data_IF_207186799850
#
_entry.id   IF_207186799850
#
_cell.length_a   1.000
_cell.length_b   1.000
_cell.length_c   1.000
_cell.angle_alpha   90.00
_cell.angle_beta   90.00
_cell.angle_gamma   90.00
#
_symmetry.space_group_name_H-M   'P 1'
#
loop_
_entity.id
_entity.type
_entity.pdbx_description
1 polymer ?
#
# COMPACT_ATOMS: atom_id res chain seq x y z
N UNK A 1 -17.35 6.66 -6.92
CA UNK A 1 -17.86 7.89 -5.77
C UNK A 1 -18.26 8.83 -6.34
N UNK A 2 -16.97 9.88 -7.05
CA UNK A 2 -17.18 11.28 -7.66
C UNK A 2 -18.00 10.94 -8.59
N UNK A 3 -18.08 10.25 -10.21
CA UNK A 3 -18.97 10.56 -10.77
C UNK A 3 -20.04 10.03 -10.40
N UNK A 4 -19.94 9.70 -9.68
CA UNK A 4 -21.87 8.76 -9.04
C UNK A 4 -22.62 10.00 -8.02
N UNK A 5 -21.73 10.58 -7.70
CA UNK A 5 -22.21 11.52 -6.42
C UNK A 5 -22.52 11.04 -5.18
N UNK A 6 -21.84 9.99 -4.95
CA UNK A 6 -22.33 9.04 -3.32
C UNK A 6 -22.35 9.70 -2.14
N UNK A 7 -21.57 11.44 -2.48
CA UNK A 7 -21.90 12.03 -1.50
C UNK A 7 -22.65 13.12 -1.22
N UNK A 8 -23.37 13.23 -2.09
CA UNK A 8 -24.48 14.14 -2.56
C UNK A 8 -23.82 15.36 -3.04
N UNK A 9 -25.24 16.20 -3.80
CA UNK A 9 -24.78 17.12 -4.63
C UNK A 9 -24.10 18.63 -4.38
N UNK A 10 -23.98 18.38 -2.58
CA UNK A 10 -22.83 19.81 -1.81
C UNK A 10 -21.58 19.29 -1.46
N UNK A 11 -21.35 18.07 -2.06
CA UNK A 11 -19.50 17.66 -1.61
C UNK A 11 -19.12 17.46 -3.08
N UNK A 12 -18.12 18.28 -3.14
CA UNK A 12 -16.77 18.43 -3.96
C UNK A 12 -16.03 17.66 -3.91
N UNK A 13 -15.24 16.59 -4.55
CA UNK A 13 -14.25 16.13 -4.28
C UNK A 13 -12.99 16.68 -5.30
N UNK A 14 -11.91 17.20 -4.66
CA UNK A 14 -10.69 17.57 -5.06
C UNK A 14 -9.64 16.23 -5.03
N UNK A 15 -9.04 15.66 -6.31
CA UNK A 15 -8.32 14.34 -6.35
C UNK A 15 -7.09 15.29 -6.06
N UNK A 16 -5.87 15.16 -4.95
CA UNK A 16 -4.11 15.54 -5.13
C UNK A 16 -3.39 14.16 -5.05
N UNK A 17 -2.83 13.92 -6.13
CA UNK A 17 -2.16 12.51 -5.81
C UNK A 17 -0.90 13.11 -5.60
N UNK A 18 -0.14 12.31 -4.15
CA UNK A 18 0.82 12.19 -3.86
C UNK A 18 1.81 11.46 -4.52
N UNK A 19 3.47 11.70 -4.58
CA UNK A 19 4.33 10.88 -5.44
C UNK A 19 5.66 10.18 -4.36
N UNK A 20 5.15 10.40 -3.16
CA UNK A 20 6.51 10.27 -1.77
C UNK A 20 6.06 10.31 -0.50
N UNK A 21 6.37 10.05 0.69
CA UNK A 21 6.09 9.86 1.26
C UNK A 21 6.61 11.36 2.63
N UNK A 22 7.24 12.11 1.74
CA UNK A 22 7.90 13.55 2.42
C UNK A 22 6.64 14.35 1.68
N UNK A 23 5.97 14.19 0.71
CA UNK A 23 5.08 15.21 0.14
C UNK A 23 3.65 15.17 0.92
N UNK A 24 3.52 13.57 1.00
CA UNK A 24 2.45 13.15 1.64
C UNK A 24 2.46 13.55 3.51
N UNK A 25 3.62 14.00 4.25
CA UNK A 25 3.51 14.37 5.22
C UNK A 25 3.21 15.83 5.28
N UNK A 26 4.10 16.80 4.22
CA UNK A 26 3.97 18.07 4.17
C UNK A 26 2.38 18.36 3.56
N UNK A 27 1.85 17.52 3.26
CA UNK A 27 0.05 17.58 2.76
C UNK A 27 -0.13 17.45 4.19
N UNK A 28 -0.33 16.84 4.76
CA UNK A 28 -1.16 16.35 6.48
C UNK A 28 -0.19 17.72 7.26
N UNK A 29 0.70 18.01 7.01
CA UNK A 29 1.16 19.21 7.93
C UNK A 29 0.68 20.45 7.80
N UNK A 30 0.18 20.96 6.58
CA UNK A 30 -0.06 21.91 6.04
C UNK A 30 -1.63 22.26 6.15
N UNK A 31 -2.00 20.72 6.49
CA UNK A 31 -4.10 20.66 6.60
C UNK A 31 -5.05 21.27 5.86
N UNK A 32 -4.33 21.31 4.63
CA UNK A 32 -5.19 21.91 3.32
C UNK A 32 -6.25 20.58 2.56
N UNK A 33 -5.58 19.49 3.08
CA UNK A 33 -6.67 18.08 2.93
C UNK A 33 -7.44 17.69 4.21
N UNK A 34 -8.96 17.27 3.21
CA UNK A 34 -9.62 16.95 4.69
C UNK A 34 -9.22 15.13 4.80
N UNK A 35 -8.93 14.29 3.55
CA UNK A 35 -8.90 12.90 3.25
C UNK A 35 -7.75 12.40 2.83
N UNK A 36 -7.06 11.39 3.54
CA UNK A 36 -5.42 11.19 3.07
C UNK A 36 -5.73 9.47 2.47
N UNK A 37 -5.03 8.87 1.04
CA UNK A 37 -4.69 7.74 1.20
C UNK A 37 -3.45 7.22 2.01
N UNK A 38 -3.07 6.36 3.12
CA UNK A 38 -2.15 6.20 3.63
C UNK A 38 -1.52 4.90 3.65
N UNK A 39 -0.17 4.45 3.09
CA UNK A 39 0.69 3.63 3.57
C UNK A 39 0.46 3.37 4.94
N UNK A 40 0.20 1.81 5.29
CA UNK A 40 -0.06 1.90 7.19
C UNK A 40 1.04 1.82 7.84
N UNK A 41 2.29 1.48 7.51
CA UNK A 41 3.18 2.37 8.11
C UNK A 41 3.85 3.68 8.59
N UNK A 42 3.16 4.38 7.67
CA UNK A 42 3.41 5.94 7.21
C UNK A 42 2.13 6.27 8.42
N UNK A 43 0.89 5.85 7.90
CA UNK A 43 0.14 6.37 9.01
C UNK A 43 -0.03 6.47 10.68
N UNK A 44 0.74 4.99 10.98
CA UNK A 44 1.36 4.85 12.35
C UNK A 44 2.32 5.88 12.56
N UNK A 45 3.62 5.72 11.97
CA UNK A 45 4.47 6.88 11.97
C UNK A 45 4.21 8.42 12.04
N UNK A 46 3.23 8.92 11.61
CA UNK A 46 2.48 10.07 11.50
C UNK A 46 1.62 10.12 13.04
N UNK A 47 0.95 9.26 13.42
CA UNK A 47 0.48 8.79 14.70
C UNK A 47 1.37 9.15 16.06
N UNK A 48 2.54 8.64 15.93
CA UNK A 48 2.95 7.70 16.42
C UNK A 48 4.14 9.48 16.62
N UNK A 49 4.42 10.08 16.27
CA UNK A 49 4.86 11.37 16.13
C UNK A 49 3.82 12.49 16.38
N UNK A 50 2.77 12.46 16.90
CA UNK A 50 1.70 13.00 17.82
C UNK A 50 1.23 14.37 16.39
N UNK A 51 1.05 13.80 14.90
CA UNK A 51 0.08 14.55 14.59
C UNK A 51 -1.26 14.03 14.59
N UNK A 52 -2.23 14.79 14.08
CA UNK A 52 -3.25 14.75 14.17
C UNK A 52 -4.15 13.78 13.59
N UNK A 53 -3.68 12.59 13.04
CA UNK A 53 -4.10 11.20 11.82
C UNK A 53 -4.87 10.31 12.84
N UNK A 54 -6.17 9.21 12.33
CA UNK A 54 -7.12 8.83 12.17
C UNK A 54 -6.99 7.92 10.97
N UNK A 55 -6.41 6.55 11.12
CA UNK A 55 -7.22 5.53 10.36
C UNK A 55 -8.39 5.19 10.13
N UNK A 56 -9.14 5.39 9.44
CA UNK A 56 -10.67 5.05 8.91
C UNK A 56 -11.02 3.74 8.51
N UNK A 57 -10.07 2.76 7.24
CA UNK A 57 -10.21 1.82 6.84
C UNK A 57 -8.74 1.47 6.23
N UNK A 58 -9.21 -0.06 5.95
CA UNK A 58 -8.14 -0.34 5.05
C UNK A 58 -8.83 -0.95 3.69
N UNK A 59 -8.32 -0.58 2.83
CA UNK A 59 -9.21 -0.96 1.80
C UNK A 59 -8.23 -1.94 0.18
N UNK A 60 -6.68 -1.67 0.98
CA UNK A 60 -5.48 -2.50 -0.31
C UNK A 60 -4.95 -3.83 0.89
N UNK A 61 -5.30 -4.93 -0.04
CA UNK A 61 -4.44 -5.82 1.07
C UNK A 61 -3.30 -6.75 -0.45
N UNK A 62 -2.26 -7.95 0.30
CA UNK A 62 -1.61 -8.60 -0.24
C UNK A 62 -1.01 -8.26 -1.99
N UNK A 63 -1.14 -6.95 -2.14
CA UNK A 63 -0.63 -6.46 -3.22
C UNK A 63 0.64 -6.56 -3.56
N UNK A 64 1.48 -6.89 -3.40
CA UNK A 64 2.85 -6.67 -3.29
C UNK A 64 3.34 -8.08 -3.52
N UNK A 65 4.36 -8.21 -4.82
CA UNK A 65 5.04 -9.23 -5.39
C UNK A 65 6.60 -8.66 -5.32
N UNK A 66 7.56 -10.18 -5.07
CA UNK A 66 9.05 -9.68 -5.67
C UNK A 66 8.76 -10.60 -6.48
N UNK A 67 9.60 -9.39 -7.66
CA UNK A 67 9.39 -9.55 -8.97
C UNK A 67 10.72 -9.94 -9.45
N UNK A 68 11.20 -10.80 -10.78
CA UNK A 68 12.47 -10.96 -11.17
C UNK A 68 12.35 -11.15 -12.71
N UNK A 69 13.24 -11.22 -13.27
CA UNK A 69 13.81 -11.65 -14.58
C UNK A 69 14.75 -12.49 -14.25
N UNK A 70 15.23 -13.35 -13.48
CA UNK A 70 16.45 -14.64 -13.50
C UNK A 70 15.12 -15.82 -13.12
N UNK A 71 15.10 -16.57 -13.91
CA UNK A 71 14.58 -17.84 -14.31
C UNK A 71 15.29 -18.99 -13.11
N UNK A 72 16.10 -18.65 -12.55
CA UNK A 72 16.98 -19.56 -11.62
C UNK A 72 16.26 -19.23 -10.11
N UNK A 73 15.99 -17.89 -10.10
CA UNK A 73 15.32 -17.14 -8.47
C UNK A 73 14.10 -17.95 -8.01
N UNK A 74 14.24 -18.52 -6.49
CA UNK A 74 13.00 -19.65 -5.81
C UNK A 74 12.98 -19.46 -4.88
N UNK A 75 13.88 -18.73 -3.95
CA UNK A 75 14.10 -18.13 -2.63
C UNK A 75 14.54 -16.97 -1.89
N UNK A 76 13.95 -16.43 -1.03
CA UNK A 76 14.87 -15.02 -0.66
C UNK A 76 16.66 -15.24 -0.33
N UNK A 77 16.78 -16.72 0.20
CA UNK A 77 18.30 -16.95 0.01
C UNK A 77 19.30 -16.73 -0.92
N UNK A 78 18.15 -16.95 -2.36
CA UNK A 78 18.99 -16.82 -3.46
C UNK A 78 19.37 -15.01 -3.60
N UNK A 79 19.00 -14.10 -2.86
CA UNK A 79 19.49 -12.82 -3.08
C UNK A 79 20.70 -12.28 -2.17
N UNK A 80 21.29 -13.50 -1.65
CA UNK A 80 22.71 -13.29 -1.22
C UNK A 80 23.94 -12.21 -2.32
N UNK A 81 24.15 -11.31 -2.19
CA UNK A 81 25.06 -10.73 -2.97
C UNK A 81 24.11 -10.21 -4.60
N UNK A 82 23.02 -9.31 -4.14
CA UNK A 82 22.50 -8.87 -4.87
C UNK A 82 22.07 -8.04 -4.60
N UNK A 83 21.25 -6.87 -5.57
CA UNK A 83 21.04 -5.87 -5.66
C UNK A 83 19.33 -5.79 -5.71
N UNK A 84 18.33 -5.28 -4.77
CA UNK A 84 16.97 -5.69 -5.13
C UNK A 84 16.56 -3.84 -5.15
N UNK A 85 15.76 -3.52 -5.96
CA UNK A 85 14.66 -2.25 -6.04
C UNK A 85 13.71 -2.25 -5.53
N UNK A 86 13.20 -0.95 -4.73
CA UNK A 86 12.23 -1.30 -4.14
C UNK A 86 11.48 0.01 -3.38
N UNK A 87 10.28 0.19 -4.10
CA UNK A 87 9.30 1.73 -4.06
C UNK A 87 9.44 2.00 -2.45
N UNK A 88 8.79 3.38 -2.45
CA UNK A 88 8.73 4.07 -1.57
C UNK A 88 9.05 3.63 -0.13
N UNK A 89 10.88 4.04 -0.06
CA UNK A 89 10.66 3.83 1.50
C UNK A 89 10.03 4.29 2.55
N UNK A 90 10.44 2.96 3.67
CA UNK A 90 9.56 3.09 4.63
C UNK A 90 8.07 2.94 4.53
N UNK A 91 7.26 2.30 3.60
CA UNK A 91 6.33 1.40 2.72
C UNK A 91 6.16 0.71 3.39
N UNK A 92 4.98 -0.17 3.90
CA UNK A 92 4.73 -1.70 3.90
C UNK A 92 5.39 -2.14 2.88
N UNK A 93 5.59 -2.60 1.90
CA UNK A 93 6.37 -3.45 0.64
C UNK A 93 7.87 -3.07 1.11
N UNK A 94 8.76 -2.07 1.51
CA UNK A 94 9.95 -1.92 2.32
C UNK A 94 10.24 -2.74 3.50
N UNK A 95 9.09 -2.83 4.46
CA UNK A 95 9.08 -2.95 5.81
C UNK A 95 9.07 -4.78 5.55
N UNK A 96 7.89 -5.16 4.73
CA UNK A 96 7.68 -6.79 4.42
C UNK A 96 9.20 -7.38 3.63
N UNK A 97 9.68 -6.42 2.89
CA UNK A 97 10.72 -6.89 2.14
C UNK A 97 12.25 -7.58 2.80
N UNK A 98 12.31 -6.24 4.02
CA UNK A 98 13.35 -6.29 4.58
C UNK A 98 13.39 -7.61 6.01
N UNK A 99 11.91 -7.44 6.47
CA UNK A 99 11.69 -8.69 7.13
C UNK A 99 12.11 -10.20 6.39
N UNK A 100 11.37 -10.61 5.47
CA UNK A 100 11.39 -11.43 4.57
C UNK A 100 13.27 -11.82 4.55
N UNK A 101 13.87 -11.01 3.98
CA UNK A 101 15.60 -11.19 4.13
C UNK A 101 15.75 -11.44 5.09
N UNK A 102 15.74 -10.88 6.15
CA UNK A 102 16.31 -11.22 7.60
C UNK A 102 15.54 -12.87 7.93
N UNK A 103 14.16 -13.01 7.93
CA UNK A 103 13.73 -14.29 8.24
C UNK A 103 14.79 -15.37 7.35
N UNK A 104 15.02 -15.10 6.29
CA UNK A 104 16.08 -15.67 5.09
C UNK A 104 17.59 -15.79 5.54
N UNK A 105 17.76 -15.35 6.92
CA UNK A 105 19.36 -15.09 7.10
C UNK A 105 20.01 -13.86 6.35
N UNK A 106 19.29 -13.02 5.63
CA UNK A 106 19.97 -12.01 4.87
C UNK A 106 20.04 -10.82 5.31
N UNK A 107 21.17 -10.26 5.81
CA UNK A 107 21.23 -8.66 6.54
C UNK A 107 21.20 -7.73 4.99
N UNK A 108 20.25 -6.70 5.33
CA UNK A 108 20.32 -5.68 4.72
C UNK A 108 21.64 -4.56 4.76
N UNK A 109 22.84 -4.37 3.78
CA UNK A 109 23.72 -3.59 3.64
C UNK A 109 24.91 -4.22 3.87
N UNK A 110 24.61 -5.79 4.16
CA UNK A 110 26.07 -6.85 4.55
C UNK A 110 25.71 -7.71 3.16
N UNK A 111 24.84 -8.05 2.93
CA UNK A 111 24.33 -9.27 1.94
C UNK A 111 23.55 -9.23 1.09
N UNK A 112 23.04 -8.36 1.11
CA UNK A 112 21.87 -7.53 0.11
C UNK A 112 21.95 -6.26 -0.14
N UNK A 113 22.05 -5.51 -1.27
CA UNK A 113 21.95 -4.22 -1.39
C UNK A 113 19.89 -4.21 -1.67
N UNK A 114 20.22 -2.70 -1.22
CA UNK A 114 18.56 -2.30 -1.51
C UNK A 114 19.09 -0.74 -1.94
N UNK A 115 17.90 -0.58 -2.94
CA UNK A 115 18.13 0.67 -3.91
C UNK A 115 17.04 1.52 -3.84
N UNK A 116 16.37 2.09 -3.70
CA UNK A 116 14.85 2.81 -3.47
C UNK A 116 14.54 3.95 -4.85
N UNK A 117 13.73 3.54 -5.15
CA UNK A 117 13.60 4.50 -6.54
C UNK A 117 11.88 5.06 -6.45
N UNK A 118 10.98 5.62 -7.13
CA UNK A 118 9.85 6.04 -7.09
C UNK A 118 9.09 4.63 -7.82
N UNK A 119 8.08 4.29 -7.32
CA UNK A 119 7.19 2.92 -7.93
C UNK A 119 7.40 2.65 -9.76
N UNK A 120 6.85 3.76 -10.49
CA UNK A 120 7.34 3.91 -11.66
C UNK A 120 8.36 3.67 -11.96
N UNK A 121 9.19 4.48 -11.40
CA UNK A 121 11.24 4.05 -11.86
C UNK A 121 11.24 2.77 -11.83
N UNK A 122 11.02 2.17 -10.70
CA UNK A 122 11.00 0.30 -10.63
C UNK A 122 10.80 -0.32 -11.31
N UNK A 123 9.29 -0.09 -11.71
CA UNK A 123 8.88 -0.90 -12.79
C UNK A 123 9.56 -0.72 -14.28
N UNK A 124 9.70 0.58 -14.55
CA UNK A 124 10.85 0.73 -15.48
C UNK A 124 12.05 -0.15 -15.56
N UNK A 125 12.31 -0.07 -14.78
CA UNK A 125 14.02 -0.50 -14.45
C UNK A 125 14.32 -1.87 -14.71
N UNK A 126 12.73 -2.70 -14.11
CA UNK A 126 12.44 -3.87 -14.27
C UNK A 126 12.11 -4.83 -15.50
N UNK A 127 10.96 -3.59 -16.48
CA UNK A 127 10.91 -3.89 -17.70
C UNK A 127 12.24 -3.52 -18.51
N UNK A 128 12.80 -2.80 -18.40
CA UNK A 128 14.21 -2.66 -19.43
C UNK A 128 15.16 -3.92 -18.84
N UNK A 129 15.07 -4.29 -18.05
CA UNK A 129 15.95 -5.71 -17.69
C UNK A 129 17.34 -4.67 -16.53
N UNK A 130 17.32 -3.46 -16.50
CA UNK A 130 18.28 -2.72 -15.62
C UNK A 130 17.64 -3.48 -13.88
N UNK A 131 17.02 -3.42 -13.89
CA UNK A 131 16.76 -4.27 -12.53
C UNK A 131 16.55 -5.63 -12.97
N UNK A 132 17.04 -6.57 -12.07
CA UNK A 132 16.52 -7.99 -11.72
C UNK A 132 15.82 -8.51 -10.76
N UNK A 133 16.06 -7.87 -9.67
CA UNK A 133 15.18 -8.07 -8.69
C UNK A 133 14.70 -7.12 -8.04
N UNK A 134 13.04 -6.80 -7.82
CA UNK A 134 12.33 -5.85 -7.37
C UNK A 134 11.30 -6.28 -6.53
N UNK A 135 10.94 -5.59 -5.49
CA UNK A 135 9.44 -5.45 -5.33
C UNK A 135 8.83 -4.57 -5.43
N UNK A 136 7.54 -5.01 -5.67
CA UNK A 136 6.36 -4.21 -6.83
C UNK A 136 5.09 -4.62 -6.52
N UNK A 137 4.29 -3.56 -6.42
CA UNK A 137 3.24 -3.70 -5.89
C UNK A 137 1.90 -3.59 -7.19
N UNK A 138 0.45 -3.83 -7.40
CA UNK A 138 -0.05 -3.62 -8.46
C UNK A 138 -0.61 -2.27 -8.12
N UNK A 139 -0.94 -1.21 -9.59
CA UNK A 139 -0.79 -2.33 -11.17
C UNK A 139 0.93 -2.25 -11.73
N UNK A 140 1.64 -2.00 -11.01
CA UNK A 140 3.10 -1.80 -11.76
C UNK A 140 3.71 -2.55 -11.85
N UNK A 141 3.18 -4.03 -11.51
CA UNK A 141 3.30 -5.73 -11.60
C UNK A 141 2.93 -5.49 -12.63
N UNK A 142 1.80 -5.45 -12.92
CA UNK A 142 0.94 -5.78 -14.09
C UNK A 142 1.79 -5.17 -15.53
N UNK A 143 1.89 -3.71 -15.64
CA UNK A 143 2.67 -2.51 -16.17
C UNK A 143 3.93 -3.48 -16.85
N UNK A 144 4.44 -3.66 -15.55
CA UNK A 144 5.96 -4.36 -15.74
C UNK A 144 6.06 -5.68 -16.82
N UNK A 145 5.21 -6.57 -16.46
CA UNK A 145 5.19 -7.68 -17.46
C UNK A 145 4.46 -7.44 -18.41
N UNK A 146 3.65 -6.59 -18.84
CA UNK A 146 3.19 -6.33 -19.81
C UNK A 146 4.05 -5.71 -20.89
N UNK A 147 5.53 -5.20 -20.66
CA UNK A 147 6.20 -4.28 -21.56
C UNK A 147 7.66 -5.32 -21.69
N UNK A 148 7.53 -6.35 -20.73
CA UNK A 148 8.99 -7.34 -20.64
C UNK A 148 8.17 -8.64 -20.26
N UNK A 149 8.03 -10.06 -21.14
CA UNK A 149 7.84 -11.29 -20.72
C UNK A 149 8.90 -11.81 -20.10
N UNK A 150 9.51 -11.23 -19.89
CA UNK A 150 10.86 -12.40 -19.17
C UNK A 150 10.25 -11.87 -17.49
N UNK A 151 9.49 -10.67 -17.20
CA UNK A 151 9.98 -10.21 -16.08
C UNK A 151 8.20 -11.04 -15.20
N UNK A 152 8.43 -11.81 -14.08
CA UNK A 152 7.83 -12.82 -13.63
C UNK A 152 7.40 -12.15 -11.99
N UNK A 153 6.49 -12.59 -11.53
CA UNK A 153 5.84 -12.39 -9.83
C UNK A 153 6.33 -13.49 -9.57
N UNK A 154 8.08 -14.07 -8.56
CA UNK A 154 8.53 -14.66 -8.21
C UNK A 154 8.14 -14.96 -6.78
N UNK A 155 7.64 -14.23 -5.79
CA UNK A 155 7.04 -14.80 -4.63
C UNK A 155 6.00 -13.37 -4.60
N UNK A 156 4.60 -14.34 -4.01
CA UNK A 156 3.57 -13.45 -3.39
C UNK A 156 3.65 -13.13 -1.80
N UNK A 157 3.74 -11.80 -1.47
CA UNK A 157 4.21 -11.77 0.03
C UNK A 157 3.32 -11.98 0.42
N UNK A 158 1.41 -11.79 0.03
CA UNK A 158 0.46 -12.62 1.01
C UNK A 158 0.84 -14.32 1.49
N UNK A 159 1.22 -14.52 0.49
CA UNK A 159 1.91 -16.14 0.92
C UNK A 159 3.10 -16.77 1.66
N UNK A 160 4.44 -15.51 1.43
CA UNK A 160 5.25 -15.27 2.49
C UNK A 160 4.91 -15.13 3.95
N UNK A 161 3.64 -14.21 3.82
CA UNK A 161 2.98 -13.35 5.15
C UNK A 161 2.61 -14.63 6.12
N UNK A 162 1.58 -15.66 5.35
CA UNK A 162 1.00 -16.59 6.12
C UNK A 162 1.68 -17.51 6.23
N UNK A 163 3.35 -17.58 5.54
CA UNK A 163 4.22 -18.82 5.87
C UNK A 163 4.70 -18.10 7.04
N UNK A 164 4.96 -16.83 7.49
CA UNK A 164 5.63 -16.67 8.68
C UNK A 164 5.04 -15.97 9.85
N UNK A 165 3.50 -15.89 9.77
CA UNK A 165 3.04 -15.71 10.91
C UNK A 165 1.61 -16.73 10.94
N UNK A 166 1.89 -18.10 10.41
CA UNK A 166 0.98 -19.30 10.61
C UNK A 166 -0.73 -18.53 10.38
N UNK A 167 -0.60 -18.14 9.75
CA UNK A 167 -1.93 -16.88 10.22
C UNK A 167 -3.13 -17.20 8.61
N UNK A 168 -4.14 -17.23 8.38
CA UNK A 168 -4.74 -16.96 7.42
C UNK A 168 -5.32 -15.88 6.88
N UNK A 169 -4.74 -14.92 7.76
CA UNK A 169 -4.99 -13.29 7.80
C UNK A 169 -4.84 -12.33 6.44
N UNK A 170 -4.67 -11.67 6.01
CA UNK A 170 -4.78 -11.29 4.68
C UNK A 170 -3.47 -10.08 5.19
N UNK A 171 -2.55 -9.38 4.72
CA UNK A 171 -1.93 -8.43 4.56
C UNK A 171 -2.82 -7.49 4.71
N UNK A 172 -2.27 -6.54 5.52
CA UNK A 172 -3.07 -4.96 5.22
C UNK A 172 -1.90 -4.09 4.51
N UNK A 173 -1.68 -3.30 3.61
CA UNK A 173 -0.92 -2.53 3.17
C UNK A 173 -1.35 -0.90 2.93
N UNK A 174 -2.50 -0.43 2.96
CA UNK A 174 -2.77 0.80 2.49
C UNK A 174 -4.42 1.26 2.59
N UNK A 175 -4.96 2.02 3.50
CA UNK A 175 -6.36 2.75 3.78
C UNK A 175 -6.55 4.41 3.99
N UNK A 176 -7.60 4.46 3.68
CA UNK A 176 -7.95 6.16 4.22
C UNK A 176 -8.02 6.59 5.44
N UNK A 177 -7.70 7.83 5.71
CA UNK A 177 -7.58 8.08 7.19
C UNK A 177 -7.82 9.95 7.00
N UNK A 178 -8.12 10.83 8.09
CA UNK A 178 -8.33 11.80 8.24
C UNK A 178 -7.68 12.42 9.59
N UNK A 179 -8.04 13.42 9.69
CA UNK A 179 -7.85 14.13 11.39
C UNK A 179 -8.43 13.99 12.55
N UNK A 180 -8.52 13.62 13.38
CA UNK A 180 -9.73 13.81 14.12
C UNK A 180 -10.65 15.45 14.28
N UNK A 181 -9.85 16.27 14.12
CA UNK A 181 -10.33 17.51 14.01
C UNK A 181 -11.23 17.34 12.82
N UNK A 182 -11.31 16.55 12.01
CA UNK A 182 -12.23 16.80 10.91
C UNK A 182 -13.82 16.20 11.17
N UNK A 183 -12.73 14.84 11.60
CA UNK A 183 -14.62 14.19 12.14
C UNK A 183 -14.98 14.95 13.28
N UNK A 184 -14.52 15.68 14.00
CA UNK A 184 -15.48 16.09 15.49
C UNK A 184 -16.18 17.44 14.43
N UNK A 185 -15.73 17.96 13.20
CA UNK A 185 -16.36 18.93 12.87
C UNK A 185 -17.47 18.41 11.67
N UNK A 186 -17.15 17.44 11.16
CA UNK A 186 -17.90 16.65 10.24
C UNK A 186 -18.02 15.09 10.24
N UNK A 187 -18.74 14.50 11.51
CA UNK A 187 -19.08 13.44 11.61
C UNK A 187 -19.97 13.00 10.58
N UNK A 188 -21.05 13.06 10.15
CA UNK A 188 -21.75 12.85 9.13
C UNK A 188 -21.34 12.42 7.80
N UNK A 189 -20.34 13.50 6.94
CA UNK A 189 -19.80 13.51 6.33
C UNK A 189 -18.74 12.15 6.37
N UNK A 190 -18.13 11.85 7.41
CA UNK A 190 -16.96 11.08 7.68
C UNK A 190 -17.52 9.93 7.69
N UNK A 191 -19.03 9.54 7.96
CA UNK A 191 -19.63 7.86 8.06
C UNK A 191 -20.14 8.01 6.56
N UNK A 192 -20.83 8.93 6.27
CA UNK A 192 -20.55 8.93 4.79
C UNK A 192 -19.80 8.52 3.77
N UNK A 193 -18.54 9.03 4.16
CA UNK A 193 -17.35 8.60 2.85
C UNK A 193 -17.16 7.53 3.01
N UNK A 194 -17.28 6.67 4.39
CA UNK A 194 -16.82 5.00 4.69
C UNK A 194 -18.13 4.89 4.12
N UNK A 195 -18.95 4.83 4.15
CA UNK A 195 -20.16 3.90 3.01
C UNK A 195 -19.81 4.23 1.77
N UNK A 196 -19.74 5.32 1.15
CA UNK A 196 -19.62 5.84 -0.09
C UNK A 196 -18.19 5.10 -0.78
N UNK A 197 -17.27 4.69 0.13
CA UNK A 197 -15.86 4.08 -0.67
C UNK A 197 -16.03 2.73 0.11
N UNK A 198 -16.71 2.16 0.57
CA UNK A 198 -17.21 0.61 0.71
C UNK A 198 -17.78 0.25 -0.42
N UNK A 199 -18.56 1.45 -0.88
CA UNK A 199 -19.60 0.88 -2.09
C UNK A 199 -18.83 0.98 -3.56
N UNK A 200 -17.77 2.07 -3.54
CA UNK A 200 -16.79 2.29 -4.89
C UNK A 200 -16.01 1.17 -4.91
N UNK A 201 -15.34 0.39 -3.82
CA UNK A 201 -14.67 -0.62 -3.98
C UNK A 201 -15.37 -2.12 -4.46
N UNK A 202 -16.48 -1.94 -3.99
CA UNK A 202 -17.56 -3.11 -4.65
C UNK A 202 -17.77 -2.63 -5.97
N UNK A 203 -17.85 -1.99 -6.60
CA UNK A 203 -18.13 -1.38 -8.23
C UNK A 203 -16.99 -1.40 -8.49
N UNK A 204 -15.66 -0.94 -8.33
CA UNK A 204 -15.01 -1.38 -9.12
C UNK A 204 -14.47 -2.55 -9.06
N UNK A 205 -14.65 -3.70 -8.72
CA UNK A 205 -14.56 -5.17 -8.55
C UNK A 205 -15.45 -5.46 -9.30
N UNK A 206 -16.86 -5.14 -9.87
CA UNK A 206 -18.06 -5.68 -10.78
C UNK A 206 -17.76 -5.05 -11.50
N UNK A 207 -17.10 -4.39 -11.88
CA UNK A 207 -17.19 -3.19 -12.80
C UNK A 207 -15.38 -2.78 -13.79
N UNK A 208 -14.27 -3.86 -13.84
CA UNK A 208 -13.17 -3.57 -13.77
C UNK A 208 -13.09 -2.61 -15.20
N UNK A 209 -13.73 -2.77 -15.92
CA UNK A 209 -13.69 -2.00 -17.52
C UNK A 209 -13.74 -0.92 -17.67
N UNK A 210 -15.07 -0.75 -16.69
CA UNK A 210 -15.59 0.88 -16.51
C UNK A 210 -14.33 1.77 -15.00
N UNK A 211 -13.64 0.75 -14.42
CA UNK A 211 -13.32 1.54 -13.13
C UNK A 211 -11.70 1.88 -14.04
N UNK A 212 -11.37 0.86 -14.93
CA UNK A 212 -10.00 1.25 -15.41
C UNK A 212 -9.95 2.34 -16.56
N UNK A 213 -11.13 2.68 -17.06
CA UNK A 213 -11.31 3.78 -17.78
C UNK A 213 -11.17 5.17 -16.99
N UNK A 214 -11.66 4.66 -15.82
CA UNK A 214 -11.84 6.13 -14.87
C UNK A 214 -10.70 6.75 -14.01
N UNK A 215 -9.85 5.58 -14.18
CA UNK A 215 -8.38 6.20 -13.68
C UNK A 215 -7.43 6.15 -14.84
N UNK A 216 -7.76 5.96 -15.74
CA UNK A 216 -7.36 6.62 -17.42
C UNK A 216 -7.41 8.08 -17.02
N UNK A 217 -8.88 8.19 -17.27
CA UNK A 217 -9.05 9.90 -17.63
C UNK A 217 -8.30 10.35 -15.76
N UNK A 218 -8.71 10.02 -14.43
CA UNK A 218 -8.28 10.52 -13.42
C UNK A 218 -6.87 10.81 -13.14
N UNK A 219 -6.19 9.65 -13.19
CA UNK A 219 -4.60 9.10 -13.15
C UNK A 219 -4.03 9.26 -13.95
N UNK A 220 -4.13 9.54 -15.47
CA UNK A 220 -3.27 8.76 -16.34
C UNK A 220 -2.75 7.71 -16.48
N UNK A 221 -3.41 6.71 -16.02
CA UNK A 221 -2.39 5.17 -15.71
C UNK A 221 -3.72 4.39 -16.81
N UNK A 222 -2.67 3.61 -17.73
CA UNK A 222 -3.24 3.14 -19.12
C UNK A 222 -5.03 2.32 -18.58
N UNK A 223 -5.84 2.28 -19.32
CA UNK A 223 -6.96 1.49 -18.91
C UNK A 223 -7.00 0.02 -19.16
N UNK A 224 -6.07 -0.75 -19.89
CA UNK A 224 -5.91 -2.22 -20.16
C UNK A 224 -4.75 -2.99 -19.08
N UNK A 225 -4.14 -1.86 -18.51
CA UNK A 225 -3.09 -2.01 -17.23
C UNK A 225 -3.85 -2.15 -16.03
N UNK A 226 -4.71 -1.03 -15.76
CA UNK A 226 -5.77 -1.20 -14.86
C UNK A 226 -6.45 -2.32 -14.31
N UNK A 227 -6.95 -2.72 -15.92
CA UNK A 227 -8.59 -3.41 -15.98
C UNK A 227 -7.56 -4.96 -15.37
N UNK A 228 -6.08 -5.38 -16.39
CA UNK A 228 -5.93 -6.53 -15.97
C UNK A 228 -5.27 -6.95 -14.16
N UNK A 229 -4.78 -5.57 -13.39
CA UNK A 229 -4.22 -5.40 -12.60
C UNK A 229 -5.51 -5.74 -11.14
N UNK A 230 -6.77 -4.97 -11.68
CA UNK A 230 -7.70 -5.24 -10.37
C UNK A 230 -8.04 -6.54 -9.61
N UNK A 231 -8.09 -7.32 -10.17
CA UNK A 231 -8.06 -8.98 -9.87
C UNK A 231 -6.83 -9.18 -8.98
N UNK A 232 -5.88 -8.33 -8.73
CA UNK A 232 -4.43 -8.89 -8.12
C UNK A 232 -3.99 -7.58 -6.84
N UNK A 233 -5.05 -6.67 -7.10
CA UNK A 233 -4.76 -5.40 -6.33
C UNK A 233 -5.45 -5.82 -4.96
N UNK A 234 -6.19 -6.69 -4.53
CA UNK A 234 -6.30 -6.74 -3.12
C UNK A 234 -7.66 -6.30 -2.61
N UNK A 235 -8.52 -5.81 -3.55
CA UNK A 235 -9.61 -4.88 -2.83
C UNK A 235 -10.39 -5.02 -2.30
N UNK A 236 -10.55 -4.72 -0.70
CA UNK A 236 -11.45 -5.20 0.09
C UNK A 236 -11.35 -4.07 1.29
N UNK A 237 -12.67 -3.31 1.45
CA UNK A 237 -12.91 -2.40 2.34
C UNK A 237 -13.13 -3.28 3.79
N UNK A 238 -12.70 -2.66 4.87
CA UNK A 238 -12.77 -3.01 6.32
C UNK A 238 -12.85 -1.84 6.61
N UNK A 239 -13.52 -1.39 7.62
CA UNK A 239 -13.42 -0.03 8.64
C UNK A 239 -12.49 -0.40 9.43
N UNK A 240 -11.41 0.33 10.15
CA UNK A 240 -10.01 0.55 11.02
C UNK A 240 -10.44 -0.90 12.26
N UNK A 241 -11.87 -0.79 12.88
CA UNK A 241 -12.04 -1.65 14.10
C UNK A 241 -12.17 -2.72 13.59
N UNK A 242 -12.62 -3.01 12.61
CA UNK A 242 -13.12 -4.44 11.32
C UNK A 242 -11.49 -5.30 10.96
N UNK A 243 -10.85 -4.09 11.05
CA UNK A 243 -9.20 -4.66 10.34
C UNK A 243 -8.43 -4.44 11.26
N UNK A 244 -8.89 -4.89 12.76
CA UNK A 244 -7.87 -4.96 14.30
C UNK A 244 -6.92 -5.58 13.77
N UNK A 245 -7.63 -6.82 14.02
CA UNK A 245 -6.90 -8.31 14.42
C UNK A 245 -5.34 -8.75 13.56
N UNK A 246 -5.88 -7.89 11.71
CA UNK A 246 -4.86 -7.93 11.16
C UNK A 246 -3.98 -6.60 11.08
N UNK A 247 -3.92 -5.84 11.28
CA UNK A 247 -3.40 -4.70 11.98
C UNK A 247 -2.35 -5.01 13.29
N UNK A 248 -3.34 -5.31 14.20
CA UNK A 248 -2.58 -5.67 15.08
C UNK A 248 -1.22 -6.98 15.11
N UNK A 249 -1.81 -8.02 14.14
CA UNK A 249 -0.93 -8.68 13.45
C UNK A 249 0.70 -8.00 12.86
N UNK A 250 -0.13 -6.90 12.32
CA UNK A 250 0.53 -6.64 11.02
C UNK A 250 1.94 -5.45 12.23
N UNK A 251 1.32 -5.23 12.87
CA UNK A 251 2.01 -3.43 13.64
C UNK A 251 3.17 -4.42 14.49
N UNK A 252 2.63 -5.56 15.16
CA UNK A 252 3.07 -6.04 16.76
C UNK A 252 4.62 -7.40 15.72
N UNK A 253 4.55 -7.62 14.36
CA UNK A 253 5.62 -8.27 13.56
C UNK A 253 6.52 -6.78 13.33
N UNK A 254 6.20 -6.05 12.73
CA UNK A 254 6.93 -5.07 12.33
C UNK A 254 7.56 -4.30 13.42
N UNK A 255 6.97 -4.21 14.50
CA UNK A 255 7.50 -4.00 16.11
C UNK A 255 8.58 -4.64 16.90
N UNK A 256 8.83 -6.13 16.62
CA UNK A 256 9.10 -7.06 17.20
C UNK A 256 10.78 -7.25 16.17
N UNK A 257 10.17 -6.83 14.60
CA UNK A 257 11.68 -6.89 13.86
C UNK A 257 12.17 -5.38 13.80
N UNK A 258 11.25 -4.30 13.94
CA UNK A 258 12.46 -3.06 14.14
C UNK A 258 10.94 -1.94 13.99
N UNK A 259 11.36 -1.03 15.46
CA UNK A 259 10.18 -0.06 16.09
C UNK A 259 10.25 1.17 15.04
N UNK A 260 11.19 1.57 14.43
CA UNK A 260 11.35 2.77 13.78
C UNK A 260 10.58 2.22 12.32
N UNK A 261 9.90 1.31 11.80
CA UNK A 261 9.26 1.14 10.65
C UNK A 261 7.68 1.78 11.05
N UNK A 262 7.41 1.55 11.96
CA UNK A 262 5.73 2.15 12.66
C UNK A 262 5.77 3.68 13.51
N UNK A 263 6.84 4.31 13.48
CA UNK A 263 7.44 5.06 14.56
C UNK A 263 7.63 5.15 15.61
N UNK A 264 8.72 3.90 16.24
CA UNK A 264 8.88 3.42 17.35
C UNK A 264 8.61 3.28 18.16
N UNK A 265 7.07 2.54 18.45
CA UNK A 265 6.46 2.05 18.91
C UNK A 265 4.90 1.47 18.63
N UNK A 266 4.90 0.50 18.79
CA UNK A 266 2.98 0.13 18.64
C UNK A 266 1.86 1.17 18.48
N UNK A 267 1.19 1.77 17.87
CA UNK A 267 0.08 2.65 18.00
C UNK A 267 -0.89 2.08 19.00
N UNK A 268 -1.67 3.34 19.90
CA UNK A 268 -2.62 2.94 20.66
C UNK A 268 -4.04 2.79 20.24
N UNK A 269 -5.00 2.86 20.44
CA UNK A 269 -6.30 2.59 20.32
C UNK A 269 -6.97 4.17 19.56
N UNK A 270 -6.13 5.08 20.13
CA UNK A 270 -6.55 6.72 19.39
C UNK A 270 -6.25 6.51 17.61
N UNK A 271 -5.34 5.88 17.20
CA UNK A 271 -5.54 5.60 15.93
C UNK A 271 -6.52 5.59 14.89
N UNK A 272 -7.12 4.38 15.80
CA UNK A 272 -7.86 4.04 15.18
C UNK A 272 -9.60 5.05 14.64
N UNK A 273 -10.27 4.99 14.00
CA UNK A 273 -11.41 5.58 13.88
C UNK A 273 -12.51 4.89 14.69
N UNK A 274 -13.38 5.13 15.58
CA UNK A 274 -13.97 4.17 16.03
C UNK A 274 -15.60 4.13 15.22
N UNK A 275 -15.58 4.96 14.07
CA UNK A 275 -17.39 5.10 13.95
C UNK A 275 -18.00 5.76 14.66
#
# INVERSE_FOLDING_TARGET
MMEAGLLGENVTIDLNVWNSPEELLAMVQGGEHDLYAFPLTVVSTLYNKGLDVRLMNVNTWGVTYFMTTDPAFETWADLAGKTVYIPLQSSPPDALTQYFLNEAGLTVGEDVEIVYASTAEVAALLASGEAEYATLIEPQVTSAMSQNSEVRRALSFEEEWQRVTGTDTMIPNAGFGTTQSFIDENPELTEQFQAAYAESVQWVLDHPAEAAALAEEHLGMKAAVVEAAIPNMGLTFKSAQDARGELDTFYNLLNDFDPSMIGGKLPDDGLYYAG
#
